data_IF_520184277666
#
_entry.id   IF_520184277666
#
_cell.length_a   1.000
_cell.length_b   1.000
_cell.length_c   1.000
_cell.angle_alpha   90.00
_cell.angle_beta   90.00
_cell.angle_gamma   90.00
#
_symmetry.space_group_name_H-M   'P 1'
#
loop_
_entity.id
_entity.type
_entity.pdbx_description
1 polymer ?
#
# COMPACT_ATOMS: atom_id res chain seq x y z
N UNK A 1 26.51 9.47 -42.99
CA UNK A 1 27.38 8.69 -42.79
C UNK A 1 26.69 7.71 -41.58
N UNK A 2 27.14 6.23 -41.90
CA UNK A 2 25.97 5.09 -41.33
C UNK A 2 26.52 4.82 -40.05
N UNK A 3 25.38 5.23 -39.17
CA UNK A 3 25.65 5.13 -37.56
C UNK A 3 26.25 4.05 -37.09
N UNK A 4 27.73 3.82 -36.96
CA UNK A 4 28.09 2.60 -36.25
C UNK A 4 27.68 1.70 -35.10
N UNK A 5 27.46 3.40 -33.74
CA UNK A 5 26.48 2.82 -32.87
C UNK A 5 25.07 1.78 -33.14
N UNK A 6 24.22 2.06 -33.99
CA UNK A 6 23.13 1.67 -34.14
C UNK A 6 23.57 0.06 -34.43
N UNK A 7 24.31 -0.33 -35.03
CA UNK A 7 24.46 -1.47 -35.90
C UNK A 7 25.44 -2.60 -35.09
N UNK A 8 25.95 -1.75 -34.10
CA UNK A 8 27.04 -2.55 -32.94
C UNK A 8 26.12 -2.64 -31.74
N UNK A 9 25.16 -1.78 -31.75
CA UNK A 9 23.73 -1.79 -30.12
C UNK A 9 22.80 -3.33 -31.02
N UNK A 10 22.12 -3.07 -32.35
CA UNK A 10 21.43 -3.91 -32.83
C UNK A 10 22.00 -5.73 -32.59
N UNK A 11 23.58 -5.60 -32.94
CA UNK A 11 24.20 -6.86 -33.11
C UNK A 11 24.20 -7.32 -31.19
N UNK A 12 24.90 -6.52 -30.53
CA UNK A 12 24.36 -6.91 -29.30
C UNK A 12 23.35 -7.34 -28.62
N UNK A 13 22.22 -6.56 -29.26
CA UNK A 13 20.53 -7.34 -28.34
C UNK A 13 20.34 -8.74 -29.25
N UNK A 14 21.25 -8.94 -30.59
CA UNK A 14 21.27 -10.37 -31.01
C UNK A 14 21.72 -11.39 -30.10
N UNK A 15 22.29 -10.78 -29.49
CA UNK A 15 23.51 -12.23 -28.95
C UNK A 15 23.33 -12.72 -27.13
N UNK A 16 22.21 -11.80 -26.94
CA UNK A 16 21.28 -11.85 -25.58
C UNK A 16 19.81 -12.53 -25.84
N UNK A 17 18.99 -13.53 -26.19
CA UNK A 17 18.15 -14.24 -26.16
C UNK A 17 17.01 -14.43 -24.84
N UNK A 18 17.49 -13.21 -24.24
CA UNK A 18 16.15 -12.95 -22.94
C UNK A 18 15.14 -12.31 -23.43
N UNK A 19 14.06 -13.05 -23.31
CA UNK A 19 12.85 -12.24 -23.93
C UNK A 19 12.84 -11.14 -22.70
N UNK A 20 12.83 -9.70 -23.45
CA UNK A 20 12.80 -8.54 -22.96
C UNK A 20 11.26 -8.91 -22.70
N UNK A 21 10.51 -8.56 -21.33
CA UNK A 21 9.31 -8.41 -21.23
C UNK A 21 8.36 -7.58 -21.96
N UNK A 22 7.20 -8.10 -22.77
CA UNK A 22 6.69 -7.42 -24.07
C UNK A 22 6.18 -5.54 -23.10
N UNK A 23 5.76 -5.77 -22.26
CA UNK A 23 6.29 -4.32 -21.46
C UNK A 23 7.20 -3.78 -21.80
N UNK A 24 8.57 -3.67 -21.75
CA UNK A 24 9.62 -3.02 -22.02
C UNK A 24 9.99 -2.96 -23.69
N UNK A 25 9.09 -3.91 -24.26
CA UNK A 25 9.55 -3.65 -25.64
C UNK A 25 8.66 -3.18 -26.02
N UNK A 26 7.22 -2.66 -25.82
CA UNK A 26 6.23 -1.83 -26.15
C UNK A 26 6.57 -0.72 -25.73
N UNK A 27 7.46 -0.14 -24.17
CA UNK A 27 7.88 1.45 -24.36
C UNK A 27 9.25 1.80 -24.73
N UNK A 28 10.28 0.68 -25.39
CA UNK A 28 11.42 1.17 -26.30
C UNK A 28 10.44 1.38 -27.44
N UNK A 29 9.62 0.58 -28.10
CA UNK A 29 9.17 0.68 -29.21
C UNK A 29 8.65 2.19 -29.43
N UNK A 30 7.19 2.53 -28.75
CA UNK A 30 6.86 4.06 -28.68
C UNK A 30 7.91 5.53 -28.02
N UNK A 31 8.46 5.08 -27.64
CA UNK A 31 9.98 5.90 -27.38
C UNK A 31 10.48 6.53 -28.75
N UNK A 32 10.87 5.10 -29.32
CA UNK A 32 11.60 5.26 -30.68
C UNK A 32 10.44 6.12 -31.89
N UNK A 33 9.35 5.71 -31.68
CA UNK A 33 8.32 6.16 -32.93
C UNK A 33 7.62 7.22 -32.46
N UNK A 34 8.14 8.17 -31.01
CA UNK A 34 7.27 9.32 -30.91
C UNK A 34 8.41 10.64 -30.87
N UNK A 35 10.34 9.98 -31.01
CA UNK A 35 10.95 11.00 -31.71
C UNK A 35 10.89 11.92 -32.17
N UNK A 36 11.05 13.59 -32.01
CA UNK A 36 10.94 14.59 -32.62
C UNK A 36 11.97 14.56 -33.63
N UNK A 37 11.48 14.67 -35.12
CA UNK A 37 12.63 15.09 -35.90
C UNK A 37 13.31 16.46 -35.54
N UNK A 38 14.54 16.39 -35.84
CA UNK A 38 15.00 17.40 -35.61
C UNK A 38 15.14 18.40 -36.51
N UNK A 39 14.23 19.26 -36.36
CA UNK A 39 14.43 20.75 -37.31
C UNK A 39 14.87 22.12 -36.48
N UNK A 40 15.68 21.85 -36.89
CA UNK A 40 16.64 23.45 -36.67
C UNK A 40 15.97 24.66 -37.29
N UNK A 41 15.47 25.53 -36.55
CA UNK A 41 14.67 26.57 -36.70
C UNK A 41 15.48 27.66 -35.60
N UNK A 42 16.25 28.51 -36.11
CA UNK A 42 16.66 30.13 -35.40
C UNK A 42 15.99 31.26 -35.26
N UNK A 43 15.55 31.93 -34.57
CA UNK A 43 15.02 33.40 -34.40
C UNK A 43 14.91 33.74 -32.92
N UNK A 44 15.65 35.42 -32.94
CA UNK A 44 15.19 35.94 -31.87
C UNK A 44 14.20 36.97 -31.25
N UNK A 45 14.58 37.17 -30.19
CA UNK A 45 14.27 38.00 -29.18
C UNK A 45 13.02 38.93 -29.47
N UNK A 46 11.94 39.67 -28.92
CA UNK A 46 11.82 41.18 -28.21
C UNK A 46 11.01 40.79 -26.95
N UNK A 47 11.14 41.85 -26.12
CA UNK A 47 10.40 42.35 -24.81
C UNK A 47 9.31 43.47 -24.87
N UNK A 48 8.17 42.99 -24.07
CA UNK A 48 7.51 44.34 -23.56
C UNK A 48 6.67 44.10 -22.01
N UNK A 49 7.04 44.61 -21.29
CA UNK A 49 6.88 44.38 -19.82
C UNK A 49 5.63 45.45 -19.45
N UNK A 50 4.81 44.99 -18.78
CA UNK A 50 3.49 46.39 -18.08
C UNK A 50 2.46 45.50 -16.95
N UNK A 51 3.03 46.05 -16.18
CA UNK A 51 2.28 45.81 -15.03
C UNK A 51 0.89 46.21 -14.67
N UNK A 52 0.04 45.53 -13.83
CA UNK A 52 -0.57 46.04 -13.08
C UNK A 52 -1.12 44.65 -11.99
N UNK A 53 -0.83 45.89 -10.77
CA UNK A 53 -0.98 45.08 -9.10
C UNK A 53 -1.62 45.33 -8.52
N UNK A 54 -2.36 44.61 -8.07
CA UNK A 54 -2.79 44.76 -6.51
C UNK A 54 -4.25 43.41 -6.35
N UNK A 55 -3.99 42.48 -5.78
CA UNK A 55 -3.43 42.20 -4.43
C UNK A 55 -2.57 41.33 -3.79
N UNK A 56 -1.32 41.49 -2.74
CA UNK A 56 -0.67 40.66 -2.21
C UNK A 56 -1.84 39.70 -1.22
N UNK A 57 -1.03 38.18 -1.12
CA UNK A 57 0.16 37.56 -0.22
C UNK A 57 0.24 36.02 -1.00
N UNK A 58 0.96 35.57 -1.86
CA UNK A 58 1.33 34.47 -1.86
C UNK A 58 2.31 33.91 -2.60
N UNK A 59 3.68 33.94 -1.83
CA UNK A 59 4.77 33.92 -1.99
C UNK A 59 5.41 32.87 -3.07
N UNK A 60 5.11 33.44 -4.46
CA UNK A 60 5.59 32.46 -5.45
C UNK A 60 6.76 31.62 -5.81
N UNK A 61 6.49 30.77 -4.83
CA UNK A 61 7.38 29.42 -5.70
C UNK A 61 6.66 29.08 -7.02
N UNK A 62 7.69 29.52 -7.98
CA UNK A 62 6.95 29.28 -9.17
C UNK A 62 6.97 27.78 -9.46
N UNK A 63 6.37 26.96 -9.20
CA UNK A 63 5.95 25.65 -9.61
C UNK A 63 6.23 25.62 -11.23
N UNK A 64 7.17 25.03 -11.65
CA UNK A 64 7.29 25.06 -13.50
C UNK A 64 7.00 23.31 -13.09
N UNK A 65 5.62 23.78 -14.41
CA UNK A 65 4.96 22.34 -14.83
C UNK A 65 5.69 22.24 -16.28
N UNK A 66 6.24 21.17 -16.01
CA UNK A 66 7.39 20.41 -17.61
C UNK A 66 6.24 19.96 -18.56
N UNK A 67 6.13 19.88 -19.64
CA UNK A 67 5.16 19.48 -20.43
C UNK A 67 5.68 18.15 -20.86
N UNK A 68 4.60 17.20 -20.31
CA UNK A 68 5.50 15.62 -20.22
C UNK A 68 6.33 14.92 -21.12
N UNK A 69 5.92 16.14 -22.56
CA UNK A 69 7.23 15.86 -23.72
C UNK A 69 8.66 16.07 -23.06
N UNK A 70 8.79 16.33 -22.11
CA UNK A 70 10.06 17.16 -21.95
C UNK A 70 10.84 16.64 -20.72
N UNK A 71 9.92 15.92 -19.87
CA UNK A 71 10.48 15.15 -18.46
C UNK A 71 10.76 13.43 -19.13
N UNK A 72 11.96 13.06 -18.84
CA UNK A 72 11.69 11.15 -18.67
C UNK A 72 10.18 11.55 -17.29
N UNK A 73 9.47 11.11 -17.58
CA UNK A 73 8.48 10.50 -16.27
C UNK A 73 9.67 9.21 -15.52
N UNK A 74 9.64 9.55 -14.54
CA UNK A 74 10.78 8.38 -13.53
C UNK A 74 9.24 7.80 -13.34
N UNK A 75 8.85 6.67 -13.89
CA UNK A 75 7.61 5.56 -13.38
C UNK A 75 7.74 5.28 -11.94
N UNK A 76 6.97 4.61 -11.37
CA UNK A 76 6.85 4.50 -10.11
C UNK A 76 8.08 2.94 -9.94
N UNK A 77 9.10 3.50 -8.47
CA UNK A 77 10.34 2.28 -9.26
C UNK A 77 9.81 0.94 -8.56
N UNK A 78 10.03 0.18 -9.27
CA UNK A 78 9.13 -1.57 -8.61
C UNK A 78 9.65 -1.73 -7.61
N UNK A 79 10.43 -1.36 -6.63
CA UNK A 79 11.16 -1.75 -5.48
C UNK A 79 10.01 -0.95 -4.23
N UNK A 80 8.95 -0.10 -5.01
CA UNK A 80 8.35 0.63 -3.92
C UNK A 80 7.47 0.31 -4.39
N UNK A 81 6.66 -0.30 -5.45
CA UNK A 81 5.64 -1.26 -5.64
C UNK A 81 5.64 -2.63 -5.50
N UNK A 82 6.42 -3.38 -5.08
CA UNK A 82 6.85 -4.36 -4.58
C UNK A 82 6.72 -4.09 -2.66
N UNK A 83 7.69 -3.04 -1.78
CA UNK A 83 7.15 -3.36 -0.64
C UNK A 83 6.09 -2.16 -0.09
N UNK A 84 5.59 -1.85 -0.95
CA UNK A 84 3.08 -1.20 -0.26
C UNK A 84 2.30 -2.47 -1.27
N UNK A 85 2.85 -3.41 -1.61
CA UNK A 85 2.26 -4.49 -2.27
C UNK A 85 0.87 -3.77 -3.38
N UNK A 86 1.37 -2.78 -4.46
CA UNK A 86 0.22 -2.37 -5.77
C UNK A 86 0.55 -3.38 -6.56
N UNK A 87 -1.11 -3.66 -6.95
CA UNK A 87 -1.63 -4.48 -7.81
C UNK A 87 -1.27 -4.16 -9.05
N UNK A 88 -1.01 -5.52 -9.74
CA UNK A 88 -0.32 -5.43 -10.92
C UNK A 88 -0.39 -4.10 -12.28
N UNK A 89 -1.79 -3.77 -11.67
CA UNK A 89 -2.84 -2.89 -12.82
C UNK A 89 -3.03 -1.30 -12.17
N UNK A 90 -1.69 -0.62 -11.28
CA UNK A 90 -2.25 0.31 -10.42
C UNK A 90 -1.89 1.54 -11.79
N UNK A 91 -1.14 1.47 -12.63
CA UNK A 91 -1.21 2.61 -13.79
C UNK A 91 -1.89 2.96 -14.69
N UNK A 92 -3.37 1.99 -14.22
CA UNK A 92 -4.75 2.43 -14.91
C UNK A 92 -5.19 3.36 -13.65
N UNK A 93 -4.83 3.83 -12.61
CA UNK A 93 -5.13 4.75 -11.55
C UNK A 93 -4.34 5.65 -11.39
N UNK A 94 -2.96 5.60 -11.70
CA UNK A 94 -2.09 6.50 -11.42
C UNK A 94 -2.15 7.67 -12.66
N UNK A 95 -1.64 8.90 -12.22
CA UNK A 95 -1.82 10.06 -12.95
C UNK A 95 -0.41 10.79 -12.74
N UNK A 96 0.36 10.50 -13.81
CA UNK A 96 1.70 10.72 -14.07
C UNK A 96 1.91 12.29 -14.11
N UNK A 97 2.74 12.93 -13.21
CA UNK A 97 2.75 14.30 -12.58
C UNK A 97 4.04 14.91 -12.93
N UNK A 98 4.61 15.76 -13.50
CA UNK A 98 5.79 16.31 -13.08
C UNK A 98 6.34 17.43 -12.93
N UNK A 99 5.53 17.95 -11.07
CA UNK A 99 5.68 19.34 -10.73
C UNK A 99 6.93 18.93 -9.34
N UNK A 100 7.41 20.23 -9.89
CA UNK A 100 9.40 19.94 -9.15
C UNK A 100 9.04 21.52 -8.43
N UNK A 101 9.33 21.32 -7.27
CA UNK A 101 10.03 22.92 -6.69
C UNK A 101 11.46 22.17 -6.35
N UNK A 102 12.34 23.13 -5.74
CA UNK A 102 13.69 23.42 -4.75
C UNK A 102 13.88 24.05 -3.87
N UNK A 103 14.11 23.84 -3.29
CA UNK A 103 14.68 24.79 -1.77
C UNK A 103 15.75 24.63 -1.38
N UNK A 104 16.57 25.37 -0.76
CA UNK A 104 17.95 24.87 0.20
C UNK A 104 18.50 23.93 0.31
N UNK A 105 18.62 23.96 -2.18
CA UNK A 105 19.47 23.13 -2.58
C UNK A 105 19.02 21.42 -2.65
N UNK A 106 18.02 21.21 -2.34
CA UNK A 106 17.35 20.06 -2.65
C UNK A 106 15.95 20.32 -3.30
N UNK A 107 15.82 19.33 -4.94
CA UNK A 107 14.95 19.68 -5.70
C UNK A 107 14.24 18.35 -5.18
N UNK A 108 12.69 18.39 -5.13
CA UNK A 108 11.61 17.80 -5.09
C UNK A 108 10.58 17.52 -6.28
N UNK A 109 10.73 16.65 -7.17
CA UNK A 109 10.05 16.01 -8.14
C UNK A 109 8.54 15.04 -7.58
N UNK A 110 7.75 15.52 -7.56
CA UNK A 110 5.97 14.67 -7.87
C UNK A 110 6.56 14.00 -9.11
N UNK A 111 6.06 12.77 -8.67
CA UNK A 111 6.10 11.66 -10.21
C UNK A 111 5.10 11.47 -10.44
N UNK A 112 4.32 10.50 -9.48
CA UNK A 112 2.38 10.16 -9.81
C UNK A 112 2.16 10.37 -8.39
N UNK A 113 0.93 10.61 -9.21
CA UNK A 113 -0.27 10.22 -7.98
C UNK A 113 -1.22 9.20 -8.10
N UNK A 114 -1.05 8.03 -7.29
CA UNK A 114 -2.34 7.22 -7.51
C UNK A 114 -3.71 6.91 -6.91
N UNK A 115 -4.25 7.26 -6.86
CA UNK A 115 -5.72 6.96 -6.23
C UNK A 115 -6.44 6.28 -7.00
N UNK A 116 -7.31 5.23 -6.02
CA UNK A 116 -8.57 4.23 -6.06
C UNK A 116 -9.58 4.34 -5.73
N UNK A 117 -10.15 5.39 -4.31
CA UNK A 117 -11.10 5.68 -4.07
C UNK A 117 -10.69 5.83 -2.55
N UNK A 118 -9.51 4.98 -2.01
CA UNK A 118 -9.23 4.82 -0.69
C UNK A 118 -8.23 5.19 -0.36
N UNK A 119 -7.47 5.25 -1.36
CA UNK A 119 -5.74 5.31 -0.79
C UNK A 119 -5.41 6.60 -2.04
N UNK A 120 -4.95 7.60 -1.38
CA UNK A 120 -4.12 8.51 -2.57
C UNK A 120 -2.34 8.24 -2.26
N UNK A 121 -1.57 7.85 -3.12
CA UNK A 121 -0.81 7.50 -3.12
C UNK A 121 0.37 8.54 -3.84
N UNK A 122 0.99 9.38 -3.27
CA UNK A 122 1.79 10.32 -3.96
C UNK A 122 3.58 9.86 -4.22
N UNK A 123 4.39 9.82 -5.52
CA UNK A 123 5.41 9.16 -5.74
C UNK A 123 6.02 10.62 -6.04
N UNK A 124 6.68 10.59 -5.02
CA UNK A 124 8.54 11.85 -5.66
C UNK A 124 9.72 11.07 -5.52
N UNK A 125 10.56 12.22 -5.74
CA UNK A 125 12.06 12.37 -6.25
C UNK A 125 12.92 13.29 -5.78
N UNK A 126 13.45 13.04 -4.46
CA UNK A 126 14.49 13.89 -4.14
C UNK A 126 16.07 13.77 -4.15
N UNK A 127 16.28 14.94 -5.25
CA UNK A 127 18.05 14.86 -5.40
C UNK A 127 18.65 16.67 -4.98
N UNK A 128 19.53 16.18 -4.77
CA UNK A 128 20.56 17.17 -3.74
C UNK A 128 22.36 17.12 -4.76
N UNK A 129 22.74 18.00 -4.50
CA UNK A 129 24.19 18.09 -4.91
C UNK A 129 25.04 17.40 -4.06
N UNK A 130 24.85 17.76 -2.99
CA UNK A 130 25.17 16.77 -1.86
C UNK A 130 24.77 16.27 -0.94
N UNK A 131 25.31 14.77 -0.74
CA UNK A 131 24.37 13.77 -0.25
C UNK A 131 23.57 13.89 1.26
N UNK A 132 22.55 13.14 1.27
CA UNK A 132 21.49 13.39 2.21
C UNK A 132 22.34 13.50 3.78
N UNK A 133 21.72 13.74 5.07
CA UNK A 133 22.87 13.89 5.94
C UNK A 133 21.44 12.82 6.59
N UNK A 134 20.26 12.56 6.42
CA UNK A 134 18.78 11.66 6.78
C UNK A 134 18.19 11.21 5.81
N UNK A 135 17.34 10.39 5.54
CA UNK A 135 15.98 9.97 4.77
C UNK A 135 15.29 11.59 4.24
N UNK A 136 15.40 12.11 3.13
CA UNK A 136 14.89 13.14 2.76
C UNK A 136 13.12 12.66 2.51
N UNK A 137 12.09 12.53 3.56
CA UNK A 137 11.10 12.20 3.90
C UNK A 137 10.43 13.24 3.56
N UNK A 138 9.11 13.51 2.88
CA UNK A 138 8.12 14.24 2.18
C UNK A 138 7.04 13.86 3.15
N UNK A 139 6.84 14.11 4.02
CA UNK A 139 5.91 14.31 5.58
C UNK A 139 4.94 15.82 5.60
N UNK A 140 4.55 16.58 4.48
CA UNK A 140 3.54 17.76 4.66
C UNK A 140 3.20 18.22 6.01
N UNK A 141 3.40 19.21 6.48
CA UNK A 141 2.74 19.50 7.56
C UNK A 141 1.32 20.07 7.60
N UNK A 142 1.39 20.82 5.84
CA UNK A 142 -0.10 21.16 5.77
C UNK A 142 -0.76 20.54 4.20
N UNK A 143 -1.27 19.25 4.71
CA UNK A 143 -2.32 18.90 2.89
C UNK A 143 -3.70 19.01 3.24
N UNK A 144 -4.34 19.09 1.71
CA UNK A 144 -5.67 19.27 1.80
C UNK A 144 -6.25 19.29 0.53
N UNK A 145 -7.11 18.58 0.36
CA UNK A 145 -8.12 18.03 -0.83
C UNK A 145 -8.68 19.33 -1.37
N UNK A 146 -9.03 19.68 -2.39
CA UNK A 146 -9.64 21.13 -3.23
C UNK A 146 -10.48 20.76 -4.18
N UNK A 147 -11.77 20.74 -4.42
CA UNK A 147 -12.47 20.41 -5.78
C UNK A 147 -13.62 22.25 -5.39
N UNK A 148 -14.09 22.45 -6.69
CA UNK A 148 -14.85 23.67 -6.83
C UNK A 148 -14.53 24.56 -5.79
N UNK A 149 -15.45 24.74 -4.51
CA UNK A 149 -15.97 25.76 -3.60
C UNK A 149 -15.47 24.79 -2.31
N UNK A 150 -15.09 23.65 -2.28
CA UNK A 150 -14.96 22.13 -1.04
C UNK A 150 -13.59 22.36 -0.88
N UNK A 151 -12.96 22.43 0.19
CA UNK A 151 -11.83 22.01 0.98
C UNK A 151 -11.46 20.89 2.10
N UNK A 152 -10.76 20.44 2.24
CA UNK A 152 -11.14 19.15 3.29
C UNK A 152 -9.30 18.90 4.17
N UNK A 153 -9.07 19.29 4.63
CA UNK A 153 -7.44 18.85 5.79
C UNK A 153 -7.57 17.39 5.66
N UNK A 154 -6.51 16.62 4.92
CA UNK A 154 -6.02 15.42 5.08
C UNK A 154 -4.57 15.14 5.77
N UNK A 155 -3.79 14.12 6.06
CA UNK A 155 -2.60 13.73 6.50
C UNK A 155 -2.22 12.40 6.18
N UNK A 156 -0.79 12.62 5.68
CA UNK A 156 -0.49 11.43 5.94
C UNK A 156 -0.40 10.27 6.65
N UNK A 157 -0.71 8.92 6.09
CA UNK A 157 -0.70 8.05 7.26
C UNK A 157 0.76 7.48 7.15
N UNK A 158 2.04 7.54 6.06
CA UNK A 158 3.06 6.66 5.90
C UNK A 158 3.84 6.98 5.20
N UNK A 159 5.39 6.75 4.88
CA UNK A 159 5.69 7.22 3.39
C UNK A 159 6.82 5.69 3.23
N UNK A 160 7.12 5.60 2.27
CA UNK A 160 7.69 4.32 1.60
C UNK A 160 8.97 4.76 0.92
N UNK A 161 10.22 4.51 0.78
CA UNK A 161 11.50 4.81 -0.14
C UNK A 161 12.35 4.56 0.23
N UNK A 162 13.49 4.82 -0.54
CA UNK A 162 15.12 4.41 -0.84
C UNK A 162 16.03 4.99 -1.32
N UNK A 163 17.11 5.27 -0.97
CA UNK A 163 18.41 6.09 -2.09
C UNK A 163 18.41 5.08 -3.21
N UNK A 164 18.58 6.15 -4.27
CA UNK A 164 18.75 5.49 -5.20
C UNK A 164 20.36 5.30 -5.64
N UNK A 165 21.49 6.06 -4.91
CA UNK A 165 22.70 6.06 -5.19
C UNK A 165 23.70 5.82 -4.11
N UNK A 166 24.75 5.19 -4.05
CA UNK A 166 25.39 4.41 -2.75
C UNK A 166 25.90 6.56 -1.85
N UNK A 167 25.83 7.14 -2.50
CA UNK A 167 26.46 8.94 -2.13
C UNK A 167 24.79 9.43 -1.96
N UNK A 168 23.94 8.74 -1.26
CA UNK A 168 22.96 9.21 -1.08
C UNK A 168 22.44 10.59 -1.16
N UNK A 169 22.58 10.90 -2.61
CA UNK A 169 22.38 11.94 -3.73
C UNK A 169 21.19 11.77 -3.86
N UNK A 170 20.62 10.73 -4.53
CA UNK A 170 19.11 10.72 -4.96
C UNK A 170 18.06 9.58 -4.11
N UNK A 171 16.93 9.83 -3.90
CA UNK A 171 16.04 8.82 -3.31
C UNK A 171 14.38 9.24 -3.94
N UNK A 172 13.89 7.96 -3.74
CA UNK A 172 12.55 7.81 -4.59
C UNK A 172 11.72 7.47 -3.24
N UNK A 173 10.72 8.24 -2.98
CA UNK A 173 9.62 7.99 -1.99
C UNK A 173 8.11 7.66 -2.54
N UNK A 174 7.31 7.64 -1.76
CA UNK A 174 6.00 7.36 -1.85
C UNK A 174 5.14 7.79 -0.62
N UNK A 175 4.31 8.50 -0.20
CA UNK A 175 3.65 9.05 0.55
C UNK A 175 2.02 8.24 0.67
N UNK A 176 1.42 7.81 1.67
CA UNK A 176 0.34 7.49 1.37
C UNK A 176 -0.70 8.14 2.35
N UNK A 177 -1.95 9.13 1.77
CA UNK A 177 -2.51 9.31 2.28
C UNK A 177 -4.26 8.53 2.28
N UNK A 178 -4.39 7.74 3.69
CA UNK A 178 -5.85 7.42 3.42
C UNK A 178 -6.96 8.44 3.43
N UNK A 179 -8.09 8.20 2.20
CA UNK A 179 -8.89 8.87 2.33
C UNK A 179 -10.06 8.18 2.70
N UNK A 180 -11.27 8.69 2.95
CA UNK A 180 -12.65 8.56 4.18
C UNK A 180 -13.69 9.36 2.92
N UNK A 181 -15.03 8.53 3.72
CA UNK A 181 -15.92 9.62 3.10
C UNK A 181 -16.21 11.06 3.66
N UNK A 182 -15.64 11.16 4.57
CA UNK A 182 -15.78 12.61 4.94
C UNK A 182 -14.44 13.21 4.78
N UNK A 183 -13.30 12.86 4.50
CA UNK A 183 -12.55 13.85 3.15
C UNK A 183 -12.94 14.41 2.06
N UNK A 184 -14.38 13.96 1.43
CA UNK A 184 -14.99 14.68 0.28
C UNK A 184 -16.32 15.29 0.97
N UNK A 185 -16.66 15.06 1.97
CA UNK A 185 -18.45 15.66 2.50
C UNK A 185 -18.29 16.60 3.32
N UNK A 186 -16.98 17.09 4.55
CA UNK A 186 -17.11 17.65 5.52
C UNK A 186 -16.15 18.60 5.30
N UNK A 187 -16.27 19.60 5.00
CA UNK A 187 -15.36 21.29 5.13
C UNK A 187 -14.82 21.72 6.28
N UNK A 188 -13.68 21.89 6.42
CA UNK A 188 -12.78 22.25 7.27
C UNK A 188 -13.95 23.36 8.39
N UNK A 189 -14.30 24.10 7.47
CA UNK A 189 -15.65 25.14 8.04
C UNK A 189 -16.86 24.57 8.63
N UNK A 190 -17.39 23.48 8.75
CA UNK A 190 -18.29 22.80 9.23
C UNK A 190 -18.36 22.36 10.55
N UNK A 191 -18.85 23.09 11.09
CA UNK A 191 -19.19 23.10 12.66
C UNK A 191 -20.44 21.80 13.40
N UNK A 192 -20.82 21.98 12.57
CA UNK A 192 -22.47 20.80 12.81
C UNK A 192 -22.31 18.81 12.28
N UNK A 193 -20.85 18.81 12.63
CA UNK A 193 -20.79 17.31 12.28
C UNK A 193 -21.48 16.53 13.07
N UNK A 194 -22.16 15.31 12.86
CA UNK A 194 -22.56 14.40 13.44
C UNK A 194 -21.56 13.28 13.96
N UNK A 195 -20.94 13.78 14.80
CA UNK A 195 -19.28 12.65 14.56
C UNK A 195 -19.14 11.30 14.75
N UNK A 196 -20.60 10.63 15.44
CA UNK A 196 -21.16 9.36 15.69
C UNK A 196 -20.93 8.69 13.86
N UNK A 197 -21.73 9.52 13.38
CA UNK A 197 -22.72 9.05 11.99
C UNK A 197 -21.38 9.18 11.04
N UNK A 198 -20.61 10.15 11.22
CA UNK A 198 -19.10 10.06 10.46
C UNK A 198 -18.15 9.21 10.66
N UNK A 199 -18.04 8.92 11.94
CA UNK A 199 -17.28 7.87 12.27
C UNK A 199 -17.49 6.20 11.78
N UNK A 200 -18.81 6.10 11.71
CA UNK A 200 -18.82 4.67 11.09
C UNK A 200 -19.11 4.87 10.01
N UNK A 201 -19.51 5.41 8.87
CA UNK A 201 -20.19 5.90 7.42
C UNK A 201 -18.79 6.29 6.86
N UNK A 202 -17.71 6.46 7.26
CA UNK A 202 -16.35 7.82 7.42
C UNK A 202 -15.85 6.63 6.00
N UNK A 203 -15.61 4.85 6.39
CA UNK A 203 -15.46 3.63 5.38
C UNK A 203 -15.92 3.40 4.52
N UNK A 204 -16.84 3.66 4.28
CA UNK A 204 -17.95 3.52 3.47
C UNK A 204 -17.88 4.57 1.64
N UNK A 205 -16.91 4.37 1.27
CA UNK A 205 -16.71 5.35 -0.63
C UNK A 205 -17.49 5.08 -1.15
N UNK A 206 -18.28 5.61 -1.93
CA UNK A 206 -19.16 5.42 -3.34
C UNK A 206 -18.01 5.71 -3.92
N UNK A 207 -16.98 5.43 -4.73
CA UNK A 207 -16.24 5.54 -5.50
C UNK A 207 -16.82 6.57 -7.17
N UNK A 208 -18.13 5.91 -6.74
CA UNK A 208 -18.80 6.79 -8.23
C UNK A 208 -19.46 7.93 -7.82
N UNK A 209 -19.34 8.22 -6.52
CA UNK A 209 -19.98 9.38 -5.78
C UNK A 209 -19.19 10.73 -5.45
N UNK A 210 -18.04 10.37 -5.89
CA UNK A 210 -16.24 11.42 -5.74
C UNK A 210 -16.69 12.45 -6.84
N UNK A 211 -16.11 13.79 -6.59
CA UNK A 211 -15.65 14.97 -7.26
C UNK A 211 -15.14 14.12 -8.37
N UNK A 212 -15.50 14.73 -9.67
CA UNK A 212 -14.73 14.26 -11.02
C UNK A 212 -13.33 14.35 -10.82
N UNK A 213 -12.87 15.27 -10.36
CA UNK A 213 -11.35 15.44 -10.21
C UNK A 213 -10.87 16.42 -8.57
N UNK A 214 -10.26 15.92 -7.82
CA UNK A 214 -9.70 17.44 -7.12
C UNK A 214 -8.64 17.78 -7.20
N UNK A 215 -7.76 18.24 -6.53
CA UNK A 215 -6.19 19.08 -6.51
C UNK A 215 -6.06 18.76 -4.95
N UNK A 216 -4.74 17.79 -5.07
CA UNK A 216 -4.21 17.74 -3.19
C UNK A 216 -3.23 19.29 -3.52
N UNK A 217 -3.59 19.57 -2.45
CA UNK A 217 -2.26 20.82 -2.22
C UNK A 217 -1.54 20.34 -0.82
N UNK A 218 -0.55 20.10 -0.86
CA UNK A 218 0.78 20.08 0.00
C UNK A 218 1.75 20.79 0.01
N UNK A 219 2.07 21.23 1.82
CA UNK A 219 3.12 22.19 2.28
C UNK A 219 4.09 21.36 3.49
N UNK A 220 4.93 21.09 2.79
CA UNK A 220 6.25 21.01 3.82
C UNK A 220 7.46 21.97 3.60
N UNK A 221 7.80 22.24 5.00
CA UNK A 221 8.83 23.15 5.45
C UNK A 221 9.40 22.66 5.72
N UNK A 222 10.01 21.24 6.24
CA UNK A 222 11.02 20.36 6.09
C UNK A 222 10.95 18.88 5.66
N UNK A 223 12.08 18.37 5.19
CA UNK A 223 12.25 16.60 5.02
C UNK A 223 12.92 16.15 5.97
N UNK A 224 12.87 14.88 5.86
CA UNK A 224 13.05 13.86 7.22
C UNK A 224 12.24 13.84 8.32
N UNK A 225 12.20 12.76 9.30
CA UNK A 225 11.19 12.09 9.76
C UNK A 225 11.73 12.68 11.89
N UNK A 226 13.28 12.98 11.63
CA UNK A 226 13.96 12.88 12.86
C UNK A 226 14.01 14.55 12.39
N UNK A 227 13.37 15.06 13.45
CA UNK A 227 13.00 16.41 13.95
C UNK A 227 14.65 17.16 14.02
N UNK A 228 15.29 16.61 14.90
CA UNK A 228 17.35 17.61 15.15
C UNK A 228 17.99 17.05 13.86
N UNK A 229 17.22 17.08 12.80
CA UNK A 229 18.05 16.29 11.35
C UNK A 229 17.66 16.55 10.37
N UNK A 230 16.28 17.35 10.17
CA UNK A 230 15.87 17.48 8.72
C UNK A 230 16.29 18.89 8.33
N UNK A 231 16.16 18.28 6.92
CA UNK A 231 16.58 19.49 6.18
C UNK A 231 14.96 20.93 5.70
N UNK A 232 15.35 21.94 6.52
CA UNK A 232 14.90 23.03 6.68
C UNK A 232 14.64 23.19 4.47
N UNK A 233 13.13 23.80 4.52
CA UNK A 233 13.27 24.22 3.50
C UNK A 233 11.84 24.78 3.41
N UNK A 234 11.24 25.17 2.21
CA UNK A 234 9.76 24.85 1.63
C UNK A 234 9.25 24.48 0.47
N UNK A 235 8.78 23.93 0.37
CA UNK A 235 8.03 22.84 -0.61
C UNK A 235 6.52 23.10 -0.70
N UNK A 236 5.90 23.21 -1.66
CA UNK A 236 4.58 23.63 -2.13
C UNK A 236 4.17 23.26 -3.29
N UNK A 237 3.31 21.81 -3.27
CA UNK A 237 2.98 21.11 -4.30
C UNK A 237 1.01 21.11 -4.41
N UNK A 238 0.42 21.40 -5.87
CA UNK A 238 -0.83 21.58 -6.43
C UNK A 238 -0.99 20.57 -7.22
N UNK A 239 -1.40 19.40 -6.75
CA UNK A 239 -1.62 17.85 -7.42
C UNK A 239 -3.08 17.91 -8.27
N UNK A 240 -2.88 17.43 -9.87
CA UNK A 240 -4.59 17.24 -9.83
C UNK A 240 -4.94 15.42 -10.10
N UNK A 241 -5.98 15.36 -9.19
CA UNK A 241 -6.25 13.87 -9.13
C UNK A 241 -7.36 13.73 -10.13
N UNK A 242 -7.57 12.64 -10.59
CA UNK A 242 -8.68 12.19 -11.84
C UNK A 242 -9.37 11.20 -11.04
N UNK A 243 -10.11 11.42 -10.83
CA UNK A 243 -11.28 10.10 -9.68
C UNK A 243 -11.80 9.58 -10.76
N UNK A 244 -12.00 9.55 -12.13
CA UNK A 244 -12.74 8.87 -12.96
C UNK A 244 -11.87 7.87 -13.64
N UNK A 245 -10.42 7.82 -13.14
CA UNK A 245 -9.67 6.66 -13.76
C UNK A 245 -10.04 5.33 -11.98
N UNK A 246 -10.07 5.97 -11.14
CA UNK A 246 -10.44 5.14 -9.60
C UNK A 246 -12.27 4.65 -10.21
N UNK A 247 -13.14 5.22 -10.61
CA UNK A 247 -14.19 4.83 -10.57
C UNK A 247 -13.88 3.63 -11.97
N UNK A 248 -13.73 4.07 -13.32
CA UNK A 248 -13.69 3.31 -14.26
C UNK A 248 -12.94 1.97 -14.15
N UNK A 249 -12.00 1.25 -13.00
CA UNK A 249 -11.31 0.90 -12.82
C UNK A 249 -11.30 -0.11 -11.83
N UNK A 250 -12.14 0.20 -10.53
CA UNK A 250 -12.44 -0.34 -9.68
C UNK A 250 -14.34 -1.27 -9.79
N UNK A 251 -14.55 -2.27 -9.18
CA UNK A 251 -15.00 -3.43 -8.68
C UNK A 251 -16.23 -3.18 -7.53
N UNK A 252 -17.00 -2.79 -7.40
CA UNK A 252 -18.04 -3.43 -6.39
C UNK A 252 -18.99 -4.12 -6.29
N UNK A 253 -18.74 -5.25 -5.47
CA UNK A 253 -19.60 -6.61 -5.38
C UNK A 253 -20.22 -6.35 -3.67
N UNK A 254 -21.51 -6.45 -3.79
CA UNK A 254 -22.28 -6.47 -3.04
C UNK A 254 -22.22 -7.98 -2.58
N UNK A 255 -22.12 -8.08 -1.32
CA UNK A 255 -22.22 -9.60 -0.58
C UNK A 255 -23.48 -9.58 0.31
N UNK A 256 -23.25 -8.70 1.30
CA UNK A 256 -24.38 -8.98 2.36
C UNK A 256 -24.65 -10.49 3.18
N UNK A 257 -23.64 -11.08 3.36
CA UNK A 257 -23.68 -12.27 4.51
C UNK A 257 -23.53 -11.94 5.96
N UNK A 258 -24.39 -12.15 6.49
CA UNK A 258 -24.70 -12.41 7.72
C UNK A 258 -23.79 -13.28 8.49
N UNK A 259 -23.02 -13.50 9.67
CA UNK A 259 -22.70 -14.43 10.48
C UNK A 259 -22.83 -14.48 11.99
N UNK A 260 -23.80 -14.42 12.22
CA UNK A 260 -24.40 -14.46 13.53
C UNK A 260 -23.59 -15.29 14.58
N UNK A 261 -23.17 -16.22 14.17
CA UNK A 261 -22.42 -17.41 15.09
C UNK A 261 -20.98 -16.73 15.36
N UNK A 262 -20.40 -15.66 15.02
CA UNK A 262 -19.09 -14.94 14.92
C UNK A 262 -19.68 -13.58 16.07
N UNK A 263 -20.98 -13.17 16.38
CA UNK A 263 -21.41 -12.45 17.71
C UNK A 263 -22.49 -11.45 17.06
N UNK A 264 -22.54 -10.78 17.63
CA UNK A 264 -23.87 -9.22 17.34
C UNK A 264 -23.75 -8.76 16.34
N UNK A 265 -24.50 -8.80 15.15
CA UNK A 265 -24.83 -7.61 14.12
C UNK A 265 -23.15 -7.99 13.06
N UNK A 266 -22.41 -9.05 12.74
CA UNK A 266 -21.37 -9.48 12.41
C UNK A 266 -21.74 -9.97 10.46
N UNK A 267 -21.29 -9.56 9.59
CA UNK A 267 -22.30 -9.07 8.69
C UNK A 267 -20.98 -8.34 7.61
N UNK A 268 -20.59 -9.26 6.58
CA UNK A 268 -19.71 -8.86 5.31
C UNK A 268 -20.57 -8.11 4.32
N UNK A 269 -20.28 -6.85 4.16
CA UNK A 269 -21.39 -5.64 3.42
C UNK A 269 -21.01 -6.03 2.16
N UNK A 270 -19.73 -5.87 1.68
CA UNK A 270 -19.45 -5.32 0.05
C UNK A 270 -17.70 -5.81 0.05
N UNK A 271 -17.12 -6.15 -1.32
CA UNK A 271 -15.64 -6.30 -1.68
C UNK A 271 -15.85 -4.81 -2.43
N UNK A 272 -14.85 -3.96 -2.62
CA UNK A 272 -14.34 -3.19 -3.45
C UNK A 272 -13.24 -3.43 -3.98
N UNK A 273 -13.52 -3.90 -5.00
CA UNK A 273 -11.98 -4.23 -6.19
C UNK A 273 -11.02 -2.94 -6.64
N UNK A 274 -10.21 -2.83 -6.50
CA UNK A 274 -8.95 -1.64 -7.24
C UNK A 274 -8.27 -2.37 -7.90
N UNK A 275 -7.45 -1.08 -8.86
CA UNK A 275 -5.99 -1.99 -9.52
C UNK A 275 -5.48 -1.88 -8.74
N UNK A 276 -5.24 -1.25 -7.24
CA UNK A 276 -3.92 -1.35 -6.23
C UNK A 276 -4.82 -2.87 -5.08
N UNK A 277 -5.70 -2.36 -4.77
CA UNK A 277 -6.08 -3.44 -3.42
C UNK A 277 -7.36 -3.85 -3.48
N UNK A 278 -7.62 -5.02 -2.43
CA UNK A 278 -9.01 -5.53 -2.63
C UNK A 278 -9.46 -4.60 -1.31
N UNK A 279 -10.62 -4.14 -1.33
CA UNK A 279 -10.91 -3.37 0.50
C UNK A 279 -12.37 -4.44 0.44
N UNK A 280 -12.39 -4.72 1.98
CA UNK A 280 -13.29 -5.58 2.65
C UNK A 280 -14.28 -4.85 3.59
N UNK A 281 -15.18 -4.45 3.01
CA UNK A 281 -16.34 -3.75 4.18
C UNK A 281 -17.16 -4.47 5.14
N UNK A 282 -16.89 -5.05 6.44
CA UNK A 282 -18.10 -5.13 7.25
C UNK A 282 -18.76 -4.41 7.95
N UNK A 283 -19.46 -4.98 9.04
CA UNK A 283 -20.28 -4.52 10.27
C UNK A 283 -19.80 -5.38 11.43
N UNK A 284 -20.10 -4.71 12.77
CA UNK A 284 -20.14 -5.70 13.83
C UNK A 284 -20.73 -5.26 14.92
N UNK A 285 -20.62 -5.55 16.29
CA UNK A 285 -20.76 -4.68 17.57
C UNK A 285 -19.60 -4.74 18.09
N UNK A 286 -19.12 -4.10 19.15
CA UNK A 286 -17.93 -4.11 19.97
C UNK A 286 -18.38 -5.54 20.63
N UNK A 287 -18.71 -5.80 21.52
CA UNK A 287 -19.23 -6.51 21.99
C UNK A 287 -18.53 -8.19 21.41
N UNK A 288 -18.49 -8.83 19.99
CA UNK A 288 -18.16 -9.52 19.06
C UNK A 288 -16.44 -9.93 19.25
N UNK A 289 -16.47 -8.73 19.54
CA UNK A 289 -14.73 -8.63 19.51
C UNK A 289 -14.11 -8.44 17.80
N UNK A 290 -12.74 -8.47 17.88
CA UNK A 290 -11.81 -8.11 16.62
C UNK A 290 -11.90 -9.21 15.63
N UNK A 291 -13.08 -9.02 14.70
CA UNK A 291 -13.38 -10.40 13.51
C UNK A 291 -12.47 -9.86 12.69
N UNK A 292 -11.42 -10.77 12.02
CA UNK A 292 -10.52 -10.71 10.71
C UNK A 292 -11.29 -11.55 9.58
N UNK A 293 -10.15 -11.15 8.39
CA UNK A 293 -11.01 -12.19 7.26
C UNK A 293 -9.44 -12.64 6.40
N UNK A 294 -9.38 -13.85 6.22
CA UNK A 294 -8.45 -14.64 5.02
C UNK A 294 -9.04 -14.59 4.20
N UNK A 295 -8.76 -14.19 3.07
CA UNK A 295 -8.97 -14.42 1.52
C UNK A 295 -7.98 -15.21 0.73
N UNK A 296 -8.57 -16.17 -0.17
CA UNK A 296 -8.15 -16.85 -0.69
C UNK A 296 -8.79 -16.81 -2.24
N UNK A 297 -8.18 -16.80 -3.51
CA UNK A 297 -8.46 -16.80 -4.93
C UNK A 297 -8.94 -17.83 -5.21
N UNK A 298 -9.81 -18.21 -6.68
CA UNK A 298 -9.84 -19.34 -7.19
C UNK A 298 -8.57 -20.60 -7.90
N UNK A 299 -7.72 -19.82 -7.92
CA UNK A 299 -6.22 -20.48 -8.08
C UNK A 299 -4.98 -20.96 -6.74
N UNK A 300 -6.19 -20.53 -5.72
CA UNK A 300 -5.51 -21.01 -4.09
C UNK A 300 -4.42 -20.02 -4.11
N UNK A 301 -4.34 -18.79 -4.46
CA UNK A 301 -3.58 -17.85 -3.46
C UNK A 301 -4.48 -17.31 -2.68
N UNK A 302 -3.08 -16.70 -1.69
CA UNK A 302 -3.86 -16.24 -0.13
C UNK A 302 -3.81 -14.63 -0.74
N UNK A 303 -4.88 -13.43 0.06
CA UNK A 303 -3.84 -12.53 -0.37
C UNK A 303 -4.03 -11.79 0.92
N UNK A 304 -2.91 -11.06 1.04
CA UNK A 304 -2.09 -10.56 1.82
C UNK A 304 -3.10 -9.66 2.89
N UNK A 305 -2.65 -9.30 4.41
CA UNK A 305 -3.72 -8.54 4.81
C UNK A 305 -2.61 -7.11 4.39
N UNK A 306 -3.07 -5.93 4.25
CA UNK A 306 -2.10 -4.79 4.23
C UNK A 306 -2.52 -3.93 5.32
N UNK A 307 -3.59 -3.39 5.77
CA UNK A 307 -4.39 -2.37 6.52
C UNK A 307 -5.36 -2.61 6.75
N UNK A 308 -5.65 -1.64 7.96
CA UNK A 308 -7.67 -1.90 7.63
C UNK A 308 -7.40 -0.57 8.93
N UNK A 309 -9.44 0.06 8.66
CA UNK A 309 -9.80 0.97 9.65
C UNK A 309 -10.81 0.52 10.31
N UNK A 310 -11.45 0.79 11.53
CA UNK A 310 -12.34 0.85 12.06
C UNK A 310 -13.05 1.99 12.73
N UNK A 311 -14.31 2.07 11.94
CA UNK A 311 -15.02 3.48 12.98
C UNK A 311 -16.09 2.88 13.97
N UNK A 312 -15.71 3.27 14.81
CA UNK A 312 -17.02 3.10 15.87
C UNK A 312 -17.78 4.21 16.55
N UNK A 313 -19.00 3.81 16.54
CA UNK A 313 -20.02 4.22 16.85
C UNK A 313 -20.99 4.32 18.52
N UNK A 314 -21.36 5.26 18.80
CA UNK A 314 -21.53 5.35 20.25
C UNK A 314 -22.45 4.34 20.98
N UNK A 315 -23.21 3.62 20.19
CA UNK A 315 -24.34 2.57 20.31
C UNK A 315 -23.25 1.16 20.25
N UNK A 316 -21.82 1.43 19.92
CA UNK A 316 -20.94 -0.15 19.85
C UNK A 316 -20.72 -0.93 18.56
N UNK A 317 -21.96 0.19 17.51
CA UNK A 317 -21.24 -0.70 16.10
C UNK A 317 -20.20 -0.08 15.63
N UNK A 318 -19.20 -0.97 15.34
CA UNK A 318 -18.18 -0.70 14.28
C UNK A 318 -18.13 -1.23 13.13
N UNK A 319 -17.51 -0.28 12.26
CA UNK A 319 -17.92 -0.71 10.72
C UNK A 319 -16.30 -0.95 10.68
N UNK A 320 -16.02 -1.91 10.08
CA UNK A 320 -14.69 -2.05 9.28
C UNK A 320 -14.19 -1.87 7.75
N UNK A 321 -13.37 -1.71 7.27
CA UNK A 321 -12.25 -1.47 6.51
C UNK A 321 -11.39 -2.36 6.53
N UNK A 322 -10.80 -3.62 5.63
CA UNK A 322 -10.00 -4.07 5.17
C UNK A 322 -9.18 -4.34 4.20
N UNK A 323 -7.78 -4.06 4.12
CA UNK A 323 -7.12 -3.88 2.58
C UNK A 323 -6.33 -4.79 2.42
N UNK A 324 -6.42 -5.69 1.18
CA UNK A 324 -5.27 -7.11 0.64
C UNK A 324 -5.09 -6.33 -0.66
N UNK A 325 -3.99 -7.47 -0.92
CA UNK A 325 -3.04 -7.15 -1.94
C UNK A 325 -4.57 -7.71 -3.31
N UNK A 326 -3.90 -7.01 -4.15
CA UNK A 326 -4.16 -7.32 -5.46
C UNK A 326 -3.40 -7.76 -6.87
N UNK A 327 -2.75 -8.66 -6.23
CA UNK A 327 -2.00 -9.20 -7.36
C UNK A 327 -2.15 -10.10 -8.41
N UNK A 328 -3.41 -10.73 -8.48
CA UNK A 328 -3.75 -11.60 -9.56
C UNK A 328 -5.23 -10.70 -9.97
N UNK A 329 -5.12 -10.35 -11.32
CA UNK A 329 -6.18 -9.37 -11.98
C UNK A 329 -6.98 -10.86 -12.86
N UNK A 330 -6.83 -12.02 -12.50
CA UNK A 330 -7.42 -13.32 -13.24
C UNK A 330 -8.11 -13.81 -12.15
N UNK A 331 -8.06 -13.16 -11.02
CA UNK A 331 -8.91 -14.14 -9.96
C UNK A 331 -10.79 -14.00 -10.60
N UNK A 332 -11.06 -15.08 -10.65
CA UNK A 332 -12.89 -15.10 -10.30
C UNK A 332 -13.78 -15.09 -9.34
N UNK A 333 -13.04 -15.87 -8.67
CA UNK A 333 -13.51 -15.55 -7.34
C UNK A 333 -12.70 -15.34 -6.11
N UNK A 334 -13.74 -14.71 -4.74
CA UNK A 334 -12.79 -15.42 -3.19
C UNK A 334 -13.35 -16.27 -2.36
N UNK A 335 -12.86 -16.64 -1.98
CA UNK A 335 -12.71 -17.50 -0.80
C UNK A 335 -12.42 -16.83 0.34
N UNK A 336 -13.30 -16.09 1.47
CA UNK A 336 -13.59 -15.62 2.05
C UNK A 336 -13.91 -16.51 3.58
N UNK A 337 -12.68 -16.35 5.09
CA UNK A 337 -12.52 -16.86 5.52
C UNK A 337 -12.41 -16.01 7.00
N UNK A 338 -13.98 -15.80 7.73
CA UNK A 338 -13.74 -15.22 9.45
C UNK A 338 -12.64 -16.15 10.51
N UNK A 339 -11.90 -15.02 10.86
CA UNK A 339 -11.15 -15.86 12.38
C UNK A 339 -11.71 -14.52 13.50
N UNK A 340 -11.12 -14.96 14.53
CA UNK A 340 -10.60 -13.44 15.49
C UNK A 340 -9.53 -14.08 15.92
N UNK A 341 -8.40 -13.62 16.60
CA UNK A 341 -7.31 -13.21 17.28
C UNK A 341 -7.49 -13.11 19.06
N UNK A 342 -6.66 -14.19 19.66
CA UNK A 342 -7.03 -13.66 20.75
C UNK A 342 -5.79 -14.19 21.57
N UNK A 343 -4.75 -13.20 22.09
CA UNK A 343 -3.70 -13.52 22.61
C UNK A 343 -3.64 -14.15 23.92
N UNK A 344 -4.52 -13.52 24.58
CA UNK A 344 -4.98 -14.77 26.32
C UNK A 344 -5.39 -16.36 25.83
N UNK A 345 -5.53 -16.59 24.70
CA UNK A 345 -6.12 -17.88 24.18
C UNK A 345 -6.00 -18.93 25.67
N UNK A 346 -6.77 -19.68 25.70
CA UNK A 346 -6.50 -21.15 27.08
C UNK A 346 -5.83 -22.00 26.19
N UNK A 347 -4.63 -22.46 26.58
CA UNK A 347 -3.77 -24.08 26.17
C UNK A 347 -4.76 -24.86 26.34
N UNK A 348 -5.13 -26.00 24.78
CA UNK A 348 -5.60 -26.86 24.61
C UNK A 348 -5.36 -28.23 23.92
N UNK A 349 -5.44 -29.17 23.29
CA UNK A 349 -5.12 -30.13 22.68
C UNK A 349 -5.24 -30.15 21.35
N UNK A 350 -6.21 -28.63 20.99
CA UNK A 350 -7.02 -28.22 20.03
C UNK A 350 -6.47 -26.76 19.11
N UNK A 351 -5.66 -26.44 19.72
CA UNK A 351 -4.79 -25.31 19.36
C UNK A 351 -3.45 -25.11 19.86
N UNK A 352 -2.95 -25.97 20.55
CA UNK A 352 -1.36 -26.46 21.02
C UNK A 352 -0.64 -28.03 20.98
N UNK A 353 0.57 -27.40 20.95
CA UNK A 353 1.09 -28.88 21.08
C UNK A 353 2.78 -28.56 21.60
N UNK A 354 3.23 -29.58 21.88
CA UNK A 354 5.16 -29.42 22.50
C UNK A 354 6.03 -29.38 20.55
N UNK A 355 6.42 -27.89 20.86
CA UNK A 355 7.71 -27.65 19.33
C UNK A 355 8.39 -28.64 19.48
N UNK A 356 8.67 -29.38 18.10
CA UNK A 356 9.53 -30.12 18.14
C UNK A 356 11.03 -29.73 17.30
N UNK A 357 11.75 -28.78 17.26
CA UNK A 357 12.83 -28.00 16.33
C UNK A 357 13.56 -28.80 16.10
N UNK A 358 13.73 -30.32 16.08
CA UNK A 358 14.46 -31.05 15.38
C UNK A 358 13.62 -32.24 14.36
N UNK A 359 12.43 -31.92 14.53
CA UNK A 359 11.35 -32.86 13.93
C UNK A 359 10.19 -31.99 13.05
N UNK A 360 9.02 -32.67 12.27
CA UNK A 360 7.96 -32.17 12.00
C UNK A 360 6.97 -31.80 13.52
N UNK A 361 6.70 -30.65 13.52
CA UNK A 361 5.43 -30.19 14.68
C UNK A 361 4.18 -30.26 13.63
N UNK A 362 2.95 -31.07 13.97
CA UNK A 362 1.79 -30.48 13.22
C UNK A 362 1.36 -30.00 14.53
N UNK A 363 0.89 -28.84 14.35
CA UNK A 363 0.20 -27.73 15.34
C UNK A 363 -1.39 -27.35 14.64
N UNK A 364 -2.05 -28.23 15.33
CA UNK A 364 -3.82 -27.60 15.35
C UNK A 364 -4.32 -26.63 15.28
N UNK A 365 -5.01 -26.16 14.11
CA UNK A 365 -5.87 -25.06 13.86
C UNK A 365 -7.71 -25.59 13.48
N UNK A 366 -7.68 -26.33 13.52
CA UNK A 366 -9.18 -26.94 13.54
C UNK A 366 -9.11 -29.12 13.75
N UNK A 367 -10.39 -29.24 13.98
CA UNK A 367 -10.73 -30.38 13.58
C UNK A 367 -10.35 -31.30 12.67
N UNK A 368 -9.70 -31.03 11.62
CA UNK A 368 -9.61 -30.80 10.40
C UNK A 368 -8.27 -30.44 9.59
N UNK A 369 -7.50 -29.54 10.07
CA UNK A 369 -6.34 -28.86 9.32
C UNK A 369 -5.62 -28.22 10.67
N UNK A 370 -4.03 -28.96 10.20
CA UNK A 370 -2.55 -28.92 11.05
C UNK A 370 -1.95 -27.39 10.52
N UNK A 371 -1.20 -26.65 10.88
CA UNK A 371 -0.24 -26.11 10.66
C UNK A 371 1.19 -26.63 10.56
N UNK A 372 1.87 -27.07 9.87
CA UNK A 372 3.11 -27.82 9.48
C UNK A 372 4.37 -27.57 9.58
N UNK A 373 5.44 -27.31 10.80
CA UNK A 373 6.53 -27.14 10.33
C UNK A 373 7.56 -28.30 10.09
N UNK A 374 8.19 -27.70 9.35
CA UNK A 374 9.07 -28.66 8.37
C UNK A 374 10.38 -28.61 9.10
N UNK A 375 10.86 -27.29 9.11
CA UNK A 375 11.90 -27.18 9.09
C UNK A 375 12.65 -25.82 10.11
N UNK A 376 12.91 -26.15 11.13
CA UNK A 376 14.05 -25.08 12.04
C UNK A 376 15.62 -24.68 11.61
N UNK A 377 15.90 -23.76 11.73
CA UNK A 377 16.96 -23.23 11.50
C UNK A 377 17.44 -22.10 12.19
N UNK A 378 18.69 -21.97 13.01
CA UNK A 378 19.07 -20.81 13.99
C UNK A 378 20.16 -20.17 12.90
N UNK A 379 20.08 -18.74 12.76
CA UNK A 379 21.62 -18.18 11.85
C UNK A 379 21.10 -16.78 12.50
N UNK A 380 22.25 -15.57 13.23
CA UNK A 380 22.37 -14.65 13.65
C UNK A 380 21.52 -14.02 14.74
N UNK A 381 21.81 -15.68 15.54
CA UNK A 381 21.03 -15.49 16.94
C UNK A 381 19.94 -15.42 16.82
N UNK A 382 19.23 -15.77 15.75
CA UNK A 382 17.51 -15.84 15.07
C UNK A 382 16.85 -16.98 14.89
N UNK A 383 15.87 -17.15 15.17
CA UNK A 383 15.44 -18.84 14.94
C UNK A 383 14.36 -18.86 13.54
N UNK A 384 14.29 -19.30 12.77
CA UNK A 384 13.82 -19.57 11.33
C UNK A 384 12.93 -20.43 10.87
N UNK A 385 11.78 -20.61 11.23
CA UNK A 385 10.72 -21.66 11.18
C UNK A 385 9.91 -22.28 10.06
N UNK A 386 10.37 -22.58 9.30
CA UNK A 386 9.30 -22.55 8.06
C UNK A 386 8.63 -23.33 8.56
N UNK A 387 7.18 -23.23 8.06
CA UNK A 387 5.61 -23.75 8.09
C UNK A 387 4.73 -23.61 6.59
N UNK A 388 3.85 -24.70 6.64
CA UNK A 388 2.53 -24.85 5.97
C UNK A 388 1.25 -25.17 6.51
N UNK A 389 0.57 -24.52 5.60
CA UNK A 389 -0.68 -25.07 6.18
C UNK A 389 -1.53 -25.44 4.48
N UNK A 390 -2.71 -26.15 4.78
CA UNK A 390 -3.64 -26.78 3.71
C UNK A 390 -4.63 -26.02 3.23
N UNK A 391 -5.06 -25.15 4.46
CA UNK A 391 -5.34 -23.97 4.48
C UNK A 391 -5.18 -22.08 4.10
N UNK A 392 -5.68 -21.04 4.16
CA UNK A 392 -5.30 -19.98 4.36
C UNK A 392 -5.35 -20.03 5.95
N UNK A 393 -3.71 -19.24 6.47
CA UNK A 393 -4.01 -18.97 8.32
C UNK A 393 -3.46 -17.48 7.91
N UNK A 394 -4.02 -16.79 9.24
CA UNK A 394 -3.43 -15.76 9.81
C UNK A 394 -1.77 -15.46 9.75
N UNK A 395 -1.38 -14.80 9.01
CA UNK A 395 0.39 -14.86 7.92
C UNK A 395 0.69 -13.61 9.50
N UNK A 396 -0.21 -12.74 9.61
CA UNK A 396 0.57 -12.01 10.76
C UNK A 396 0.94 -12.60 11.80
N UNK A 397 0.49 -13.55 12.45
CA UNK A 397 0.36 -14.16 13.76
C UNK A 397 0.14 -15.41 13.33
N UNK A 398 0.81 -16.83 12.57
CA UNK A 398 0.57 -18.07 12.54
C UNK A 398 0.72 -18.43 14.04
N UNK A 399 1.54 -18.41 14.74
CA UNK A 399 1.77 -19.39 15.83
C UNK A 399 2.33 -18.51 16.74
N UNK A 400 2.61 -19.09 18.15
CA UNK A 400 3.25 -18.39 18.96
C UNK A 400 3.90 -19.77 20.11
N UNK A 401 5.42 -19.48 20.09
CA UNK A 401 6.29 -20.11 20.90
C UNK A 401 6.40 -19.73 22.50
N UNK A 402 5.91 -20.49 23.53
CA UNK A 402 5.47 -20.49 24.82
C UNK A 402 6.96 -21.00 25.59
N UNK A 403 7.88 -20.66 26.17
CA UNK A 403 8.46 -21.14 26.94
C UNK A 403 8.16 -22.00 28.28
N UNK A 404 8.86 -22.73 28.88
CA UNK A 404 8.22 -23.27 30.25
C UNK A 404 8.16 -21.93 31.46
N UNK A 405 8.55 -21.04 31.22
CA UNK A 405 8.58 -19.40 32.12
C UNK A 405 7.07 -19.18 32.23
N UNK A 406 6.32 -19.06 30.41
CA UNK A 406 4.89 -18.52 30.11
C UNK A 406 5.85 -17.10 29.19
N UNK A 407 7.07 -17.40 29.00
CA UNK A 407 6.82 -15.92 28.31
C UNK A 407 6.70 -16.78 26.50
N UNK A 408 5.85 -15.58 26.17
CA UNK A 408 5.82 -15.83 24.51
C UNK A 408 7.13 -14.93 23.57
N UNK A 409 7.42 -16.09 22.75
CA UNK A 409 7.90 -15.57 21.76
C UNK A 409 7.60 -15.41 20.51
N UNK A 410 7.42 -14.48 19.86
CA UNK A 410 6.58 -13.73 18.48
C UNK A 410 7.55 -13.26 17.62
N UNK A 411 7.03 -14.12 16.50
CA UNK A 411 8.08 -13.80 15.05
C UNK A 411 8.29 -11.97 15.20
N UNK A 412 9.01 -11.69 14.38
CA UNK A 412 9.84 -10.11 13.91
C UNK A 412 9.10 -10.34 12.40
N UNK A 413 7.83 -9.60 12.48
CA UNK A 413 7.21 -9.10 11.40
C UNK A 413 7.88 -8.99 9.90
N UNK A 414 9.04 -7.95 9.91
CA UNK A 414 9.50 -7.44 8.81
C UNK A 414 11.00 -8.75 8.19
N UNK A 415 11.34 -9.05 9.10
CA UNK A 415 11.94 -10.72 8.33
C UNK A 415 11.29 -12.00 8.03
N UNK A 416 10.03 -11.81 8.72
CA UNK A 416 8.97 -12.93 8.18
C UNK A 416 8.73 -13.07 6.91
N UNK A 417 8.32 -14.38 6.10
CA UNK A 417 7.90 -14.59 4.47
C UNK A 417 6.50 -14.86 4.88
N UNK A 418 5.66 -14.35 3.89
CA UNK A 418 4.11 -15.16 4.28
C UNK A 418 4.14 -16.20 2.73
N UNK A 419 3.23 -16.51 3.25
CA UNK A 419 2.82 -17.85 2.07
C UNK A 419 2.72 -17.38 0.70
N UNK A 420 3.20 -17.55 -0.34
CA UNK A 420 2.88 -17.48 -1.57
C UNK A 420 2.65 -18.63 -2.48
N UNK A 421 2.12 -18.99 -3.45
CA UNK A 421 1.60 -20.41 -3.93
C UNK A 421 2.66 -21.17 -4.03
N UNK A 422 2.71 -22.16 -3.60
CA UNK A 422 3.97 -23.41 -3.52
C UNK A 422 4.85 -23.28 -2.85
N UNK A 423 5.23 -22.75 -2.13
CA UNK A 423 6.45 -22.35 -0.92
C UNK A 423 6.14 -22.38 0.53
N UNK A 424 7.60 -22.92 1.31
CA UNK A 424 7.35 -22.92 2.52
C UNK A 424 7.20 -21.30 2.67
N UNK A 425 6.18 -20.88 3.65
CA UNK A 425 6.26 -19.67 4.14
C UNK A 425 7.38 -19.49 5.93
N UNK A 426 7.77 -18.77 6.20
CA UNK A 426 9.10 -18.80 7.38
C UNK A 426 8.29 -17.49 8.17
N UNK A 427 8.57 -17.94 9.49
CA UNK A 427 8.29 -17.00 10.64
C UNK A 427 9.57 -17.02 11.67
N UNK A 428 10.84 -15.86 11.51
CA UNK A 428 11.16 -15.60 12.24
C UNK A 428 11.37 -15.02 13.87
N UNK A 429 11.88 -15.71 14.95
CA UNK A 429 11.96 -15.24 16.13
C UNK A 429 13.03 -14.88 16.66
N UNK A 430 13.11 -13.75 17.30
CA UNK A 430 14.45 -13.78 18.48
C UNK A 430 14.72 -14.68 19.11
N UNK A 431 16.27 -14.91 19.17
CA UNK A 431 16.93 -15.95 20.13
C UNK A 431 17.09 -17.14 19.02
N UNK A 432 17.92 -17.70 20.03
CA UNK A 432 18.26 -19.59 19.52
C UNK A 432 16.98 -20.46 20.17
N UNK A 433 15.86 -20.98 19.54
CA UNK A 433 15.26 -21.94 20.18
C UNK A 433 15.35 -23.27 20.34
N UNK A 434 16.28 -23.53 19.40
CA UNK A 434 16.34 -25.44 19.50
C UNK A 434 16.44 -26.23 20.53
N UNK A 435 16.85 -25.41 21.41
CA UNK A 435 17.20 -26.81 22.95
C UNK A 435 16.68 -26.12 23.82
N UNK A 436 15.75 -25.21 24.03
CA UNK A 436 14.21 -25.38 24.73
C UNK A 436 13.25 -26.20 24.38
N UNK A 437 12.34 -26.19 25.88
CA UNK A 437 11.25 -26.84 25.75
C UNK A 437 9.80 -25.62 25.85
N UNK A 438 9.22 -25.69 24.20
CA UNK A 438 8.21 -24.89 23.79
C UNK A 438 7.30 -25.58 23.63
N UNK A 439 6.01 -24.54 24.13
CA UNK A 439 5.01 -25.21 23.71
C UNK A 439 4.56 -24.11 22.77
N UNK A 440 4.40 -24.70 21.59
CA UNK A 440 3.53 -24.05 19.62
C UNK A 440 2.12 -23.83 20.57
N UNK A 441 1.49 -23.14 19.80
CA UNK A 441 0.16 -22.34 19.92
C UNK A 441 -0.35 -21.22 18.63
N UNK A 442 -1.39 -21.59 18.60
CA UNK A 442 -2.34 -20.91 17.49
C UNK A 442 -2.81 -19.85 18.07
N UNK A 443 -2.86 -18.72 18.29
CA UNK A 443 -3.46 -17.37 18.72
C UNK A 443 -5.05 -17.51 18.12
N UNK A 444 -5.43 -18.01 16.71
CA UNK A 444 -6.16 -17.80 16.27
C UNK A 444 -7.54 -18.34 16.41
N UNK A 445 -8.59 -18.50 16.15
CA UNK A 445 -9.95 -19.19 15.89
C UNK A 445 -10.33 -18.82 14.69
N UNK A 446 -10.31 -20.02 13.93
CA UNK A 446 -10.85 -19.94 12.54
C UNK A 446 -12.14 -20.31 12.04
N UNK A 447 -13.01 -19.93 11.68
CA UNK A 447 -14.83 -20.02 11.47
C UNK A 447 -14.49 -20.53 9.94
N UNK A 448 -13.95 -22.02 9.54
CA UNK A 448 -13.89 -22.40 8.32
C UNK A 448 -15.44 -23.33 7.73
N UNK A 449 -16.37 -23.25 8.90
CA UNK A 449 -17.59 -23.70 8.17
C UNK A 449 -18.26 -22.36 8.32
N UNK A 450 -17.98 -21.32 8.04
CA UNK A 450 -18.77 -19.82 7.74
C UNK A 450 -17.81 -19.27 6.88
N UNK A 451 -16.81 -20.00 6.24
CA UNK A 451 -16.37 -19.69 5.43
C UNK A 451 -17.28 -19.89 3.81
N UNK A 452 -16.76 -18.40 3.17
CA UNK A 452 -18.14 -18.31 2.09
C UNK A 452 -17.03 -17.79 0.84
N UNK A 453 -17.59 -17.91 -0.33
CA UNK A 453 -17.13 -17.64 -1.78
C UNK A 453 -18.03 -16.18 -2.17
N UNK A 454 -16.98 -15.60 -2.73
CA UNK A 454 -17.59 -14.34 -3.62
C UNK A 454 -17.48 -14.37 -5.31
N UNK A 455 -18.84 -14.47 -5.90
CA UNK A 455 -18.29 -14.69 -7.38
C UNK A 455 -18.08 -12.89 -7.58
N UNK A 456 -16.81 -12.62 -8.54
CA UNK A 456 -16.25 -11.42 -8.98
C UNK A 456 -16.35 -10.76 -10.40
N UNK A 457 -17.33 -11.71 -11.32
CA UNK A 457 -17.73 -12.08 -11.75
C UNK A 457 -19.69 -11.26 -12.20
N UNK A 458 -19.72 -10.83 -11.22
CA UNK A 458 -21.53 -10.30 -10.97
C UNK A 458 -21.58 -9.33 -12.16
#
# INVERSE_FOLDING_TARGET
MTNKFDENFKRKLKEYPNQIPERLQTKIDDTLANLPEKTLRRRRNKTVISWVAAAILVIALVSIQLNPSLASSIGVPNSLINKLSLGDDFEKVANETNIMQESNGVKVSITNAIFDGYYLLVSYHAESEQPFSVTPSLFPEEAKIVYDDFESSISPSNETGEFLDKNKKAYDGMVAFPLNTETFTVSDDDIHIDRDASLVEGNQINISDLPKQFELQMKATSLGQEEAAQIKGEWQFAIRVDTKKAANNSKTVEVHKNLPELGTDVKVEKLVITPIRIHLQGVQHEESGKIEYLLEDNHGESKHWLSGSVGVGKNGTERMLSDFENNNPLMGSLKITPYKMDMNVKLTAENSTVFQPNGETKLPISESHDITISKVEVKDGKTYISYQADVPVNEYLPFILKDKNGEDHIRILEESVGSHANKDAIAVLEGNLLDGEYTIYNPNTYYFDEAFTVDLDQ
#
